data_IF_863497867476
#
_entry.id   IF_863497867476
#
_cell.length_a   1.000
_cell.length_b   1.000
_cell.length_c   1.000
_cell.angle_alpha   90.00
_cell.angle_beta   90.00
_cell.angle_gamma   90.00
#
_symmetry.space_group_name_H-M   'P 1'
#
loop_
_entity.id
_entity.type
_entity.pdbx_description
1 polymer ?
#
# COMPACT_ATOMS: atom_id res chain seq x y z
N UNK A 1 -12.19 -31.03 2.63
CA UNK A 1 -10.62 -30.30 2.99
C UNK A 1 -9.79 -29.09 2.42
N UNK A 2 -9.69 -28.19 3.65
CA UNK A 2 -9.79 -26.60 3.16
C UNK A 2 -8.46 -26.25 2.63
N UNK A 3 -8.49 -25.86 1.54
CA UNK A 3 -7.48 -25.77 0.16
C UNK A 3 -6.82 -24.25 1.08
N UNK A 4 -5.78 -24.61 0.23
CA UNK A 4 -4.32 -23.18 0.96
C UNK A 4 -4.88 -21.70 0.85
N UNK A 5 -5.96 -21.62 -0.29
CA UNK A 5 -6.55 -20.42 -0.68
C UNK A 5 -7.46 -20.13 0.78
N UNK A 6 -8.58 -21.13 0.44
CA UNK A 6 -9.58 -20.94 1.65
C UNK A 6 -9.17 -20.45 3.41
N UNK A 7 -7.89 -21.37 3.32
CA UNK A 7 -7.11 -21.16 4.39
C UNK A 7 -7.04 -19.81 4.89
N UNK A 8 -5.82 -19.05 3.61
CA UNK A 8 -5.57 -17.78 3.53
C UNK A 8 -6.59 -16.31 3.35
N UNK A 9 -7.80 -16.65 3.05
CA UNK A 9 -8.72 -15.91 3.11
C UNK A 9 -9.18 -15.94 4.51
N UNK A 10 -9.09 -17.00 5.46
CA UNK A 10 -10.24 -17.04 6.88
C UNK A 10 -9.71 -16.74 7.70
N UNK A 11 -8.10 -16.89 7.43
CA UNK A 11 -6.49 -15.82 8.42
C UNK A 11 -7.05 -14.58 8.21
N UNK A 12 -7.35 -13.88 6.84
CA UNK A 12 -7.35 -12.33 6.77
C UNK A 12 -8.35 -12.00 7.19
N UNK A 13 -9.50 -12.45 6.89
CA UNK A 13 -10.78 -12.30 7.09
C UNK A 13 -11.31 -12.22 8.63
N UNK A 14 -10.81 -13.30 9.32
CA UNK A 14 -11.13 -13.45 11.00
C UNK A 14 -9.49 -12.77 11.93
N UNK A 15 -8.82 -12.31 10.94
CA UNK A 15 -7.75 -11.08 11.84
C UNK A 15 -8.40 -9.78 11.87
N UNK A 16 -8.60 -10.13 10.39
CA UNK A 16 -9.48 -8.43 10.41
C UNK A 16 -10.34 -8.24 10.76
N UNK A 17 -11.39 -9.43 11.43
CA UNK A 17 -12.90 -8.94 12.21
C UNK A 17 -12.39 -8.87 13.54
N UNK A 18 -11.42 -9.54 14.16
CA UNK A 18 -11.02 -9.55 15.52
C UNK A 18 -10.34 -7.91 15.97
N UNK A 19 -9.27 -7.45 14.67
CA UNK A 19 -8.98 -6.51 15.16
C UNK A 19 -9.90 -5.19 15.41
N UNK A 20 -11.21 -5.38 13.82
CA UNK A 20 -11.76 -4.28 14.29
C UNK A 20 -12.71 -4.62 15.32
N UNK A 21 -12.87 -5.64 15.87
CA UNK A 21 -14.00 -6.00 17.18
C UNK A 21 -13.31 -4.95 18.83
N UNK A 22 -11.69 -5.43 18.69
CA UNK A 22 -10.66 -4.95 19.68
C UNK A 22 -10.66 -3.30 19.14
N UNK A 23 -10.52 -2.60 17.88
CA UNK A 23 -10.41 -1.52 18.06
C UNK A 23 -11.38 -0.71 18.62
N UNK A 24 -12.71 -0.79 17.89
CA UNK A 24 -13.97 -0.81 18.36
C UNK A 24 -14.31 0.14 20.39
N UNK A 25 -13.60 -0.93 21.06
CA UNK A 25 -13.69 -1.30 22.22
C UNK A 25 -12.79 -0.23 22.89
N UNK A 26 -12.03 -0.09 22.37
CA UNK A 26 -10.18 -0.25 22.55
C UNK A 26 -9.13 0.66 21.82
N UNK A 27 -9.90 1.77 21.28
CA UNK A 27 -9.19 2.63 19.73
C UNK A 27 -8.13 3.37 21.13
N UNK A 28 -8.96 4.31 21.67
CA UNK A 28 -8.60 5.30 22.60
C UNK A 28 -7.46 4.70 23.71
N UNK A 29 -7.97 3.92 24.54
CA UNK A 29 -6.97 3.04 25.50
C UNK A 29 -5.62 2.60 24.59
N UNK A 30 -6.07 1.70 23.74
CA UNK A 30 -4.67 1.30 22.97
C UNK A 30 -3.88 2.67 21.98
N UNK A 31 -3.80 3.47 21.87
CA UNK A 31 -3.90 4.51 21.22
C UNK A 31 -2.36 5.31 22.90
N UNK A 32 -3.52 5.35 23.98
CA UNK A 32 -2.69 5.56 25.35
C UNK A 32 -1.57 4.90 25.79
N UNK A 33 -1.59 3.78 25.49
CA UNK A 33 -0.37 2.56 25.78
C UNK A 33 0.44 2.64 25.24
N UNK A 34 0.45 2.63 23.50
CA UNK A 34 1.45 2.31 22.68
C UNK A 34 1.77 3.47 21.76
N UNK A 35 1.69 4.65 21.77
CA UNK A 35 1.89 5.96 21.36
C UNK A 35 3.03 6.38 21.45
N UNK A 36 4.13 6.63 20.43
CA UNK A 36 5.23 7.07 20.97
C UNK A 36 5.90 7.64 19.24
N UNK A 37 6.11 8.64 19.14
CA UNK A 37 6.50 10.01 18.11
C UNK A 37 7.77 9.36 17.74
N UNK A 38 8.47 9.28 18.49
CA UNK A 38 10.30 8.89 18.72
C UNK A 38 10.25 7.22 18.08
N UNK A 39 9.33 6.78 17.59
CA UNK A 39 9.60 4.98 17.22
C UNK A 39 10.02 5.32 16.04
N UNK A 40 11.47 4.83 16.17
CA UNK A 40 12.45 3.76 14.73
C UNK A 40 11.44 2.77 13.95
N UNK A 41 10.80 1.61 14.61
CA UNK A 41 10.02 1.28 13.60
C UNK A 41 8.90 1.79 13.06
N UNK A 42 8.56 2.43 13.69
CA UNK A 42 7.13 3.15 13.23
C UNK A 42 7.47 4.27 11.85
N UNK A 43 9.07 5.22 12.69
CA UNK A 43 9.62 6.05 11.59
C UNK A 43 9.99 5.13 10.15
N UNK A 44 10.50 4.09 10.20
CA UNK A 44 11.15 3.23 8.94
C UNK A 44 10.08 2.68 7.90
N UNK A 45 8.69 2.73 8.71
CA UNK A 45 7.32 2.20 7.92
C UNK A 45 6.92 3.23 7.29
N UNK A 46 7.17 4.64 7.98
CA UNK A 46 6.60 5.92 7.45
C UNK A 46 7.49 6.23 5.93
N UNK A 47 8.81 5.89 6.47
CA UNK A 47 9.81 6.62 4.84
C UNK A 47 9.35 5.15 3.89
N UNK A 48 9.59 4.19 3.99
CA UNK A 48 9.36 2.97 3.42
C UNK A 48 8.40 2.44 3.03
N UNK A 49 8.03 1.78 3.64
CA UNK A 49 6.61 1.01 3.65
C UNK A 49 5.44 1.19 2.85
N UNK A 50 5.37 2.19 1.74
CA UNK A 50 3.98 2.67 1.46
C UNK A 50 4.86 2.12 -0.16
N UNK A 51 6.13 1.14 -0.24
CA UNK A 51 6.62 1.05 -1.69
C UNK A 51 5.41 -0.30 -2.72
N UNK A 52 4.88 -1.13 -1.52
CA UNK A 52 3.81 -1.65 -2.57
C UNK A 52 2.69 -0.93 -3.63
N UNK A 53 2.32 0.38 -3.08
CA UNK A 53 1.36 1.16 -3.75
C UNK A 53 1.90 1.71 -4.86
N UNK A 54 3.54 1.90 -5.31
CA UNK A 54 3.58 1.74 -6.27
C UNK A 54 4.88 0.57 -7.19
N UNK A 55 5.17 -0.09 -6.18
CA UNK A 55 5.63 -1.92 -6.85
C UNK A 55 4.59 -2.27 -7.79
N UNK A 56 3.11 -2.40 -7.41
CA UNK A 56 2.34 -2.85 -7.86
C UNK A 56 2.02 -2.52 -9.48
N UNK A 57 1.58 -0.59 -9.36
CA UNK A 57 1.65 0.01 -10.70
C UNK A 57 2.49 -0.61 -11.67
N UNK A 58 3.81 -0.38 -11.11
CA UNK A 58 5.58 -0.22 -11.79
C UNK A 58 5.55 -1.75 -12.57
N UNK A 59 5.23 -2.87 -11.66
CA UNK A 59 5.10 -4.18 -12.67
C UNK A 59 3.78 -4.33 -13.76
N UNK A 60 3.14 -3.82 -13.21
CA UNK A 60 2.05 -3.58 -14.29
C UNK A 60 1.83 -3.14 -15.50
N UNK A 61 2.74 -2.08 -15.23
CA UNK A 61 3.01 -0.93 -16.90
C UNK A 61 4.49 -1.56 -17.11
N UNK A 62 5.25 -2.34 -16.82
CA UNK A 62 6.55 -2.99 -17.23
C UNK A 62 5.76 -4.21 -18.23
N UNK A 63 4.87 -5.30 -17.78
CA UNK A 63 4.23 -6.35 -17.88
C UNK A 63 3.30 -5.87 -19.51
N UNK A 64 2.58 -4.14 -19.44
CA UNK A 64 1.94 -3.55 -20.67
C UNK A 64 3.01 -3.15 -21.79
N UNK A 65 4.48 -2.33 -21.04
CA UNK A 65 5.41 -2.48 -22.10
C UNK A 65 5.93 -3.44 -22.91
N UNK A 66 6.74 -4.73 -21.76
CA UNK A 66 6.54 -6.08 -22.52
C UNK A 66 5.84 -6.45 -23.56
N UNK A 67 4.92 -6.62 -23.47
CA UNK A 67 3.87 -7.09 -24.03
C UNK A 67 3.47 -6.12 -25.23
N UNK A 68 4.12 -4.98 -25.23
CA UNK A 68 3.55 -3.70 -26.30
C UNK A 68 4.83 -4.01 -27.58
N UNK A 69 6.58 -4.91 -27.04
CA UNK A 69 6.86 -4.73 -27.65
C UNK A 69 7.21 -6.41 -28.63
N UNK A 70 6.19 -7.41 -27.93
CA UNK A 70 5.78 -8.17 -29.10
C UNK A 70 4.73 -8.22 -30.02
N UNK A 71 3.94 -7.06 -29.96
CA UNK A 71 3.14 -7.14 -31.29
C UNK A 71 4.00 -7.14 -32.22
N UNK A 72 3.06 -7.70 -33.26
CA UNK A 72 3.05 -7.61 -34.89
C UNK A 72 2.79 -5.98 -35.21
N UNK A 73 1.86 -5.55 -35.60
CA UNK A 73 1.15 -4.01 -35.10
C UNK A 73 2.20 -3.32 -34.68
N UNK A 74 2.81 -2.40 -36.09
CA UNK A 74 3.68 -1.51 -35.72
C UNK A 74 2.62 -0.49 -34.54
N UNK A 75 1.56 -0.07 -34.59
CA UNK A 75 0.94 0.85 -33.96
C UNK A 75 0.40 0.46 -32.53
N UNK A 76 0.06 -0.43 -32.16
CA UNK A 76 -0.28 -1.27 -31.01
C UNK A 76 1.21 -1.15 -30.38
N UNK A 77 1.94 -1.99 -30.97
CA UNK A 77 3.70 -2.26 -30.37
C UNK A 77 3.78 -0.70 -29.75
N UNK A 78 3.60 0.14 -30.37
CA UNK A 78 4.67 1.74 -30.11
C UNK A 78 3.57 2.44 -28.98
N UNK A 79 2.19 2.37 -29.17
CA UNK A 79 1.24 2.81 -28.22
C UNK A 79 1.24 2.13 -26.77
N UNK A 80 1.72 0.81 -26.91
CA UNK A 80 1.38 0.07 -25.26
C UNK A 80 3.08 0.31 -25.03
N UNK A 81 3.78 -0.09 -25.65
CA UNK A 81 5.47 0.29 -25.22
C UNK A 81 5.52 1.79 -24.60
N UNK A 82 4.97 2.70 -25.36
CA UNK A 82 5.20 3.89 -24.75
C UNK A 82 4.45 4.56 -23.49
N UNK A 83 3.02 3.58 -23.60
CA UNK A 83 2.12 4.18 -22.18
C UNK A 83 2.80 3.28 -21.15
N UNK A 84 3.58 1.92 -21.21
CA UNK A 84 3.71 1.11 -20.12
C UNK A 84 4.89 1.57 -19.80
N UNK A 85 5.91 2.26 -20.41
CA UNK A 85 7.29 2.83 -19.69
C UNK A 85 6.80 4.16 -19.13
N UNK A 86 6.10 4.94 -19.65
CA UNK A 86 5.78 6.29 -19.52
C UNK A 86 5.30 6.33 -17.95
N UNK A 87 3.92 4.75 -17.90
CA UNK A 87 3.61 5.00 -16.42
C UNK A 87 4.08 4.23 -15.73
N UNK A 88 5.26 3.44 -16.01
CA UNK A 88 6.41 2.73 -14.84
C UNK A 88 7.07 3.85 -14.43
N UNK A 89 7.65 4.70 -15.26
CA UNK A 89 8.15 6.05 -15.07
C UNK A 89 7.19 6.79 -13.94
N UNK A 90 5.78 6.98 -14.08
CA UNK A 90 5.25 7.77 -13.30
C UNK A 90 4.85 7.08 -11.87
N UNK A 91 4.99 5.94 -12.25
CA UNK A 91 5.33 4.97 -10.73
C UNK A 91 6.13 4.74 -9.90
N UNK A 92 7.75 4.95 -10.44
CA UNK A 92 8.86 4.81 -10.34
C UNK A 92 8.60 6.41 -9.27
N UNK A 93 8.38 7.62 -10.47
CA UNK A 93 8.62 8.79 -9.35
C UNK A 93 7.98 9.08 -8.35
N UNK A 94 6.50 8.43 -8.41
CA UNK A 94 5.77 8.51 -7.00
C UNK A 94 6.23 7.84 -5.58
N UNK A 95 6.99 6.98 -6.31
CA UNK A 95 7.58 6.32 -4.84
C UNK A 95 8.79 7.09 -4.71
N UNK A 96 9.64 7.33 -5.45
CA UNK A 96 11.08 8.09 -4.67
C UNK A 96 10.18 9.20 -4.04
N UNK A 97 9.51 10.32 -4.54
CA UNK A 97 8.81 11.53 -4.02
C UNK A 97 8.42 10.98 -2.67
N UNK A 98 7.47 10.32 -2.51
CA UNK A 98 7.41 10.10 -1.07
C UNK A 98 8.51 9.50 -0.26
N UNK A 99 9.47 8.36 -0.58
CA UNK A 99 10.68 8.37 0.69
C UNK A 99 11.68 9.49 0.73
N UNK A 100 11.76 10.05 -0.29
CA UNK A 100 12.47 11.60 -0.22
C UNK A 100 11.64 12.55 0.53
N UNK A 101 10.24 12.80 0.29
CA UNK A 101 9.33 13.75 1.30
C UNK A 101 9.75 12.94 2.90
N UNK A 102 9.49 12.06 3.46
CA UNK A 102 9.57 11.32 4.56
C UNK A 102 10.71 11.35 5.24
N UNK A 103 11.75 11.21 4.29
CA UNK A 103 13.13 10.93 5.14
C UNK A 103 13.71 12.01 4.92
N UNK A 104 13.39 13.30 3.83
CA UNK A 104 14.19 14.74 4.36
C UNK A 104 13.42 14.87 5.47
N UNK A 105 11.77 15.33 5.66
CA UNK A 105 11.48 15.40 7.04
C UNK A 105 11.76 15.20 8.17
N UNK A 106 11.97 14.13 7.98
CA UNK A 106 12.94 13.06 9.62
C UNK A 106 14.45 13.55 9.51
N UNK A 107 14.68 13.64 8.64
CA UNK A 107 16.25 14.56 9.03
C UNK A 107 16.14 15.36 9.26
N UNK A 108 15.38 16.49 9.07
CA UNK A 108 14.75 18.30 9.29
C UNK A 108 14.45 17.74 10.83
N UNK A 109 13.27 17.21 11.03
CA UNK A 109 12.70 16.83 12.73
C UNK A 109 14.14 16.39 13.37
N UNK A 110 15.03 15.67 13.16
CA UNK A 110 16.40 15.07 14.04
C UNK A 110 17.28 16.26 14.34
N UNK A 111 17.59 16.63 13.16
CA UNK A 111 17.99 18.04 13.40
C UNK A 111 17.42 19.39 14.18
N UNK A 112 16.24 19.51 14.08
CA UNK A 112 15.51 20.48 15.01
C UNK A 112 15.05 19.65 16.35
N UNK A 113 15.53 18.82 16.85
CA UNK A 113 15.17 18.21 17.93
C UNK A 113 13.52 17.64 18.35
N UNK A 114 12.69 17.90 17.41
CA UNK A 114 11.66 17.04 16.87
C UNK A 114 11.13 16.04 16.95
N UNK A 115 10.16 15.07 17.08
CA UNK A 115 9.58 13.95 17.42
C UNK A 115 9.72 12.79 15.90
N UNK A 116 10.23 12.09 15.53
CA UNK A 116 10.35 11.18 13.98
C UNK A 116 9.06 11.84 13.89
N UNK A 117 8.03 11.01 14.37
CA UNK A 117 6.55 10.67 13.83
C UNK A 117 6.09 12.14 13.06
N UNK A 118 6.42 13.21 13.69
CA UNK A 118 5.96 14.71 13.39
C UNK A 118 6.06 14.73 11.82
N UNK A 119 6.94 14.04 11.03
CA UNK A 119 7.27 13.99 9.63
C UNK A 119 5.40 13.51 9.11
N UNK A 120 4.51 13.01 9.76
CA UNK A 120 3.33 12.84 9.13
C UNK A 120 2.47 13.82 10.02
N UNK A 121 2.64 14.51 10.87
CA UNK A 121 2.10 15.75 11.22
C UNK A 121 1.60 16.73 10.42
N UNK A 122 0.62 16.85 9.94
CA UNK A 122 0.21 18.56 9.35
C UNK A 122 0.32 20.03 9.37
N UNK A 123 1.60 19.70 10.22
CA UNK A 123 2.38 20.98 11.07
C UNK A 123 3.77 20.95 10.85
N UNK A 124 4.67 21.33 10.08
CA UNK A 124 5.74 22.12 10.52
C UNK A 124 7.01 21.15 9.48
N UNK A 125 6.61 21.17 7.95
CA UNK A 125 8.11 20.65 7.06
C UNK A 125 7.14 20.53 5.81
N UNK A 126 7.83 21.86 5.01
CA UNK A 126 8.07 21.30 3.42
C UNK A 126 9.66 20.94 3.35
N UNK A 127 9.36 19.47 3.18
CA UNK A 127 10.63 19.20 2.85
C UNK A 127 10.88 19.20 1.38
N UNK A 128 12.00 19.99 1.67
CA UNK A 128 12.82 20.93 0.19
C UNK A 128 13.79 19.96 -0.67
N UNK A 129 13.77 19.33 -1.43
CA UNK A 129 15.13 17.97 -1.84
C UNK A 129 15.19 18.88 -3.39
N UNK A 130 16.38 18.63 -3.46
CA UNK A 130 16.61 18.55 -5.18
C UNK A 130 15.82 18.11 -6.40
N UNK A 131 15.14 18.61 -7.53
CA UNK A 131 14.74 17.53 -8.18
C UNK A 131 15.61 16.96 -9.25
N UNK A 132 16.87 17.06 -9.26
CA UNK A 132 17.84 16.85 -9.90
C UNK A 132 18.44 14.94 -9.06
N UNK A 133 18.33 14.78 -7.75
CA UNK A 133 18.32 13.92 -7.02
C UNK A 133 17.08 13.07 -6.99
N UNK A 134 15.62 13.54 -7.11
CA UNK A 134 14.55 13.02 -7.25
C UNK A 134 14.50 12.08 -8.65
N UNK A 135 14.99 12.66 -9.90
CA UNK A 135 15.41 12.34 -10.78
C UNK A 135 16.05 11.28 -11.40
N UNK A 136 17.44 11.45 -10.45
CA UNK A 136 18.20 10.63 -10.81
C UNK A 136 18.03 9.31 -9.77
N UNK A 137 17.26 9.10 -8.50
CA UNK A 137 16.68 7.92 -8.25
C UNK A 137 15.57 7.18 -8.54
N UNK A 138 14.87 8.17 -9.35
CA UNK A 138 13.71 7.50 -10.24
C UNK A 138 14.19 6.98 -11.53
N UNK A 139 15.43 7.30 -11.81
CA UNK A 139 15.97 6.55 -13.37
C UNK A 139 16.29 5.57 -12.77
N UNK A 140 17.49 5.46 -12.04
CA UNK A 140 17.78 4.45 -10.95
C UNK A 140 16.47 2.82 -10.89
N UNK A 141 16.11 3.44 -10.38
CA UNK A 141 14.76 2.67 -9.80
C UNK A 141 14.06 1.70 -10.83
N UNK A 142 13.85 2.82 -11.95
CA UNK A 142 13.07 2.46 -13.58
C UNK A 142 14.16 1.71 -14.37
N UNK A 143 15.11 1.92 -14.38
CA UNK A 143 16.36 1.22 -15.09
C UNK A 143 16.61 -0.25 -14.27
N UNK A 144 16.93 -0.54 -13.39
CA UNK A 144 17.04 -1.51 -12.63
C UNK A 144 15.61 -2.11 -12.60
N UNK A 145 14.70 -1.91 -12.08
CA UNK A 145 13.46 -2.59 -12.05
C UNK A 145 12.77 -3.18 -13.32
N UNK A 146 13.19 -2.31 -14.62
CA UNK A 146 12.81 -2.66 -15.85
C UNK A 146 13.92 -4.01 -16.46
N UNK A 147 14.92 -3.90 -16.03
CA UNK A 147 15.81 -4.87 -16.12
C UNK A 147 15.40 -5.95 -15.55
N UNK A 148 15.29 -6.14 -14.34
CA UNK A 148 14.60 -7.32 -13.80
C UNK A 148 13.43 -8.00 -13.60
N UNK A 149 11.99 -7.07 -14.41
CA UNK A 149 11.05 -7.52 -14.26
C UNK A 149 11.58 -8.36 -16.01
N UNK A 150 12.45 -7.49 -16.88
CA UNK A 150 12.67 -8.33 -18.47
C UNK A 150 13.11 -9.04 -18.37
N UNK A 151 13.98 -9.85 -17.32
CA UNK A 151 14.66 -10.75 -16.98
C UNK A 151 13.36 -12.15 -16.81
N UNK A 152 12.60 -11.78 -15.80
CA UNK A 152 11.55 -11.73 -15.37
C UNK A 152 10.80 -12.93 -16.47
N UNK A 153 10.17 -11.53 -17.46
CA UNK A 153 9.03 -11.94 -18.42
C UNK A 153 9.87 -12.25 -20.00
N UNK A 154 10.88 -11.89 -20.35
CA UNK A 154 11.57 -12.67 -21.12
C UNK A 154 11.50 -14.41 -21.55
N UNK A 155 11.56 -15.03 -20.41
CA UNK A 155 11.13 -16.52 -19.97
C UNK A 155 9.62 -16.86 -19.99
N UNK A 156 8.57 -16.12 -20.71
CA UNK A 156 7.31 -16.53 -20.64
C UNK A 156 7.30 -16.09 -22.19
N UNK A 157 5.95 -17.35 -22.30
CA UNK A 157 5.31 -17.43 -23.48
C UNK A 157 4.62 -16.38 -23.60
N UNK A 158 3.78 -16.33 -25.18
CA UNK A 158 3.18 -15.32 -25.36
C UNK A 158 1.77 -15.20 -24.88
N UNK A 159 1.07 -16.56 -24.74
CA UNK A 159 -0.01 -16.90 -23.84
C UNK A 159 0.16 -16.41 -22.48
N UNK A 160 1.07 -16.65 -21.60
CA UNK A 160 1.50 -16.45 -20.59
C UNK A 160 1.32 -14.56 -20.02
N UNK A 161 1.74 -14.43 -21.00
CA UNK A 161 2.11 -12.90 -21.15
C UNK A 161 0.94 -12.42 -21.37
N UNK A 162 -0.41 -12.48 -22.36
CA UNK A 162 -1.18 -12.22 -22.45
C UNK A 162 -2.26 -11.96 -21.17
N UNK A 163 -1.98 -13.38 -20.25
CA UNK A 163 -3.24 -13.82 -18.86
C UNK A 163 -2.19 -12.64 -18.57
N UNK A 164 -0.58 -12.49 -17.77
CA UNK A 164 -0.42 -11.34 -17.16
C UNK A 164 -0.77 -9.75 -17.33
N UNK A 165 -1.36 -9.36 -18.68
CA UNK A 165 -1.86 -8.33 -18.79
C UNK A 165 -3.12 -8.37 -17.91
N UNK A 166 -3.82 -8.91 -17.93
CA UNK A 166 -5.15 -9.02 -17.19
C UNK A 166 -5.02 -8.94 -15.76
N UNK A 167 -3.84 -9.69 -15.56
CA UNK A 167 -3.76 -9.43 -14.03
C UNK A 167 -2.83 -7.39 -13.57
N UNK A 168 -1.69 -7.19 -14.57
CA UNK A 168 -1.58 -5.87 -14.72
C UNK A 168 -2.57 -4.93 -14.71
N UNK A 169 -3.84 -5.18 -15.64
CA UNK A 169 -4.93 -4.17 -15.60
C UNK A 169 -5.64 -4.31 -14.07
N UNK A 170 -6.10 -5.14 -13.64
CA UNK A 170 -6.21 -5.38 -12.44
C UNK A 170 -5.76 -4.74 -11.17
N UNK A 171 -4.29 -5.48 -11.08
CA UNK A 171 -3.43 -5.11 -10.10
C UNK A 171 -3.39 -3.19 -10.53
N UNK A 172 -3.81 -2.29 -11.65
CA UNK A 172 -3.53 -0.97 -11.46
C UNK A 172 -5.31 -0.57 -10.86
N UNK A 173 -6.53 -1.69 -11.27
CA UNK A 173 -7.19 -1.16 -11.03
C UNK A 173 -7.78 -1.11 -9.21
N UNK A 174 -6.83 -2.52 -8.50
CA UNK A 174 -7.19 -2.25 -6.99
C UNK A 174 -5.82 -1.34 -6.46
N UNK A 175 -4.85 -1.27 -6.81
CA UNK A 175 -4.25 -0.14 -6.27
C UNK A 175 -5.11 1.28 -6.30
N UNK A 176 -5.61 1.78 -7.35
CA UNK A 176 -5.99 3.24 -7.58
C UNK A 176 -7.82 3.22 -6.81
N UNK A 177 -8.32 2.06 -7.14
CA UNK A 177 -9.63 1.69 -6.41
C UNK A 177 -10.11 2.23 -4.74
N UNK A 178 -9.08 1.16 -4.32
CA UNK A 178 -8.55 1.34 -3.16
C UNK A 178 -8.11 2.61 -2.65
N UNK A 179 -6.91 3.49 -2.87
CA UNK A 179 -6.87 4.58 -2.47
C UNK A 179 -7.73 6.00 -2.85
N UNK A 180 -9.09 5.78 -4.08
CA UNK A 180 -10.19 6.96 -4.08
C UNK A 180 -11.01 6.39 -3.03
N UNK A 181 -10.76 4.97 -2.46
CA UNK A 181 -12.50 4.98 -1.59
C UNK A 181 -11.90 5.75 -0.25
N UNK A 182 -10.29 4.97 0.36
CA UNK A 182 -10.00 5.53 1.36
C UNK A 182 -10.06 7.39 1.27
N UNK A 183 -9.52 7.75 0.52
CA UNK A 183 -9.33 9.33 0.23
C UNK A 183 -10.76 10.06 0.36
N UNK A 184 -11.87 9.27 -0.40
CA UNK A 184 -13.00 9.77 -0.23
C UNK A 184 -13.92 9.53 1.06
N UNK A 185 -13.33 8.61 1.84
CA UNK A 185 -14.14 8.24 3.01
C UNK A 185 -12.90 9.12 4.36
N UNK A 186 -11.65 9.50 3.96
CA UNK A 186 -11.17 10.79 4.86
C UNK A 186 -11.88 11.96 4.72
N UNK A 187 -12.24 12.63 3.94
CA UNK A 187 -12.96 13.76 3.83
C UNK A 187 -14.25 13.54 4.54
N UNK A 188 -15.02 12.82 4.89
CA UNK A 188 -16.34 12.32 4.99
C UNK A 188 -15.74 12.42 6.68
N UNK A 189 -15.11 11.63 7.07
CA UNK A 189 -15.04 10.97 8.58
C UNK A 189 -14.40 11.94 9.32
N UNK A 190 -14.05 13.30 8.64
CA UNK A 190 -13.01 14.52 9.40
C UNK A 190 -12.54 13.99 10.74
N UNK A 191 -12.23 12.52 10.79
CA UNK A 191 -11.87 12.32 12.10
C UNK A 191 -9.94 12.81 13.00
N UNK A 192 -10.43 13.27 14.10
CA UNK A 192 -8.95 13.62 14.57
C UNK A 192 -8.03 12.18 14.87
N UNK A 193 -6.33 12.53 14.89
CA UNK A 193 -5.49 11.32 14.44
C UNK A 193 -5.61 11.55 16.05
N UNK A 194 -4.41 10.41 16.73
CA UNK A 194 -4.30 9.83 18.16
C UNK A 194 -3.43 11.48 18.43
N UNK A 195 -2.43 11.88 17.60
CA UNK A 195 -1.49 12.90 18.19
C UNK A 195 -2.25 14.20 18.72
N UNK A 196 -3.49 14.30 17.53
CA UNK A 196 -4.18 15.72 17.73
C UNK A 196 -5.04 15.86 18.87
N UNK A 197 -5.84 14.60 19.67
CA UNK A 197 -6.42 14.67 20.57
C UNK A 197 -6.02 14.92 21.87
N UNK A 198 -6.66 15.95 22.69
CA UNK A 198 -6.72 15.94 24.51
C UNK A 198 -6.38 14.74 25.16
N UNK A 199 -7.43 13.84 25.04
CA UNK A 199 -7.44 12.85 25.86
C UNK A 199 -5.64 12.22 25.54
N UNK A 200 -4.94 12.02 24.74
CA UNK A 200 -3.44 11.23 24.82
C UNK A 200 -3.07 12.80 24.94
N UNK A 201 -2.56 13.78 24.06
CA UNK A 201 -2.04 14.27 24.25
C UNK A 201 -2.15 16.19 24.69
N UNK A 202 -2.45 16.31 26.18
CA UNK A 202 -2.87 17.21 26.76
C UNK A 202 -2.65 18.50 26.50
N UNK A 203 -1.91 18.96 25.50
CA UNK A 203 -1.56 20.19 24.63
C UNK A 203 -2.48 20.39 23.67
N UNK A 204 -3.14 19.51 22.87
CA UNK A 204 -4.03 19.36 21.61
C UNK A 204 -5.33 19.96 22.47
N UNK A 205 -6.21 19.93 21.32
CA UNK A 205 -7.66 20.69 21.28
C UNK A 205 -8.68 19.31 20.57
N UNK A 206 -8.35 18.69 19.51
CA UNK A 206 -9.06 17.60 19.07
C UNK A 206 -9.48 16.76 20.19
N UNK A 207 -10.89 16.32 20.05
CA UNK A 207 -11.48 15.01 20.87
C UNK A 207 -11.89 13.83 20.00
N UNK A 208 -11.43 13.16 21.22
CA UNK A 208 -11.36 11.30 20.42
C UNK A 208 -13.24 11.24 19.56
N UNK A 209 -13.26 10.03 18.75
CA UNK A 209 -14.42 10.04 18.37
C UNK A 209 -14.37 8.97 17.83
N UNK A 210 -15.24 7.93 17.87
CA UNK A 210 -15.09 6.42 17.40
C UNK A 210 -15.42 6.40 16.24
N UNK A 211 -14.73 5.20 15.42
CA UNK A 211 -15.05 5.24 14.08
C UNK A 211 -16.46 4.95 12.85
N UNK A 212 -17.25 5.05 14.06
CA UNK A 212 -18.26 5.02 13.28
C UNK A 212 -19.01 5.93 13.05
N UNK A 213 -18.51 7.23 13.83
CA UNK A 213 -18.71 8.61 13.67
C UNK A 213 -18.20 9.30 12.80
N UNK A 214 -18.96 10.14 12.19
CA UNK A 214 -19.10 10.80 10.88
C UNK A 214 -19.12 12.17 11.41
N UNK A 215 -17.54 12.84 11.44
CA UNK A 215 -17.52 14.20 11.81
C UNK A 215 -18.18 15.60 10.89
N UNK A 216 -17.88 14.84 9.78
CA UNK A 216 -18.05 15.96 8.51
C UNK A 216 -16.39 16.21 8.26
N UNK A 217 -16.69 17.13 7.19
CA UNK A 217 -15.38 17.92 6.87
C UNK A 217 -14.86 18.68 7.65
N UNK A 218 -14.26 18.21 8.89
CA UNK A 218 -13.70 19.30 9.25
C UNK A 218 -11.73 19.55 9.03
N UNK A 219 -11.48 18.93 7.77
CA UNK A 219 -10.20 18.74 7.46
C UNK A 219 -8.76 17.70 8.21
N UNK A 220 -9.33 17.30 8.95
CA UNK A 220 -8.46 15.91 10.13
C UNK A 220 -8.94 14.92 9.11
N UNK A 221 -7.72 14.09 9.20
CA UNK A 221 -7.94 12.58 7.88
C UNK A 221 -6.90 11.71 8.50
N UNK A 222 -7.87 11.27 10.23
CA UNK A 222 -7.40 10.18 10.51
C UNK A 222 -7.54 8.31 9.62
N UNK A 223 -8.80 8.76 9.69
CA UNK A 223 -10.01 7.20 8.96
C UNK A 223 -10.37 7.73 7.44
N UNK A 224 -10.18 6.28 6.84
CA UNK A 224 -9.57 5.33 7.11
C UNK A 224 -7.36 5.76 7.01
N UNK A 225 -6.98 4.62 7.40
CA UNK A 225 -5.27 5.53 6.67
C UNK A 225 -4.75 5.36 5.58
N UNK A 226 -4.12 6.23 4.93
CA UNK A 226 -3.53 6.01 4.04
C UNK A 226 -2.04 4.91 3.37
N UNK A 227 -1.33 5.11 4.54
CA UNK A 227 -0.38 4.18 4.71
C UNK A 227 -0.49 3.06 4.70
N UNK A 228 -1.22 2.20 5.60
CA UNK A 228 -1.88 1.01 5.75
C UNK A 228 -2.74 0.56 3.88
N UNK A 229 -3.48 1.05 3.33
CA UNK A 229 -3.49 0.97 2.29
C UNK A 229 -2.72 1.02 1.00
N UNK A 230 -1.46 1.55 1.32
CA UNK A 230 -0.67 1.72 0.41
C UNK A 230 0.42 0.16 0.42
N UNK A 231 0.54 0.04 1.89
CA UNK A 231 1.02 -1.07 2.35
C UNK A 231 0.04 -2.64 1.88
N UNK A 232 -0.88 -2.31 2.20
CA UNK A 232 -1.90 -3.32 1.82
C UNK A 232 -2.27 -3.64 0.15
N UNK A 233 -1.81 -3.01 -0.82
CA UNK A 233 -1.29 -3.38 -2.21
C UNK A 233 -0.46 -4.30 -2.20
N UNK A 234 0.20 -4.50 -1.35
CA UNK A 234 1.32 -6.26 -1.37
C UNK A 234 0.43 -7.16 -1.37
N UNK A 235 -0.83 -7.36 -0.98
CA UNK A 235 -2.07 -8.69 -0.68
C UNK A 235 -2.26 -9.07 -2.64
N UNK A 236 -1.74 -8.04 -3.77
CA UNK A 236 -1.91 -8.68 -4.79
C UNK A 236 -0.49 -9.19 -5.21
N UNK A 237 0.54 -8.92 -4.63
CA UNK A 237 1.84 -9.85 -4.76
C UNK A 237 1.63 -10.80 -5.43
N UNK A 238 0.83 -12.06 -5.10
CA UNK A 238 0.83 -13.69 -5.66
C UNK A 238 0.02 -13.57 -7.11
N UNK A 239 -0.83 -12.69 -7.41
CA UNK A 239 -1.04 -12.33 -8.45
C UNK A 239 -0.03 -12.58 -9.87
N UNK A 240 1.38 -12.16 -9.34
CA UNK A 240 2.56 -12.05 -9.97
C UNK A 240 3.11 -13.16 -10.53
N UNK A 241 2.74 -14.26 -9.22
CA UNK A 241 3.79 -15.65 -9.49
C UNK A 241 3.04 -16.39 -10.32
N UNK A 242 3.87 -17.40 -10.72
CA UNK A 242 3.41 -18.13 -12.00
C UNK A 242 2.32 -18.93 -11.32
N UNK A 243 0.96 -19.38 -12.09
CA UNK A 243 -0.26 -20.23 -11.26
C UNK A 243 0.15 -21.55 -11.20
N UNK A 244 1.41 -22.38 -11.59
CA UNK A 244 1.52 -23.78 -10.77
C UNK A 244 2.92 -23.52 -10.17
N UNK A 245 3.22 -22.19 -9.85
CA UNK A 245 4.12 -22.06 -8.47
C UNK A 245 2.97 -21.64 -7.42
N UNK A 246 2.56 -22.87 -6.12
CA UNK A 246 1.91 -22.54 -5.64
C UNK A 246 2.54 -22.49 -4.38
N UNK A 247 4.11 -22.40 -4.04
CA UNK A 247 5.29 -22.20 -2.79
C UNK A 247 5.06 -20.50 -2.84
N UNK A 248 5.12 -20.24 -4.50
CA UNK A 248 5.27 -18.79 -4.43
C UNK A 248 4.50 -18.13 -3.71
N UNK A 249 2.88 -18.13 -4.51
CA UNK A 249 1.64 -17.43 -4.13
C UNK A 249 1.49 -17.76 -2.75
N UNK A 250 1.67 -18.50 -1.86
CA UNK A 250 2.02 -18.64 -0.55
C UNK A 250 2.60 -17.51 0.17
N UNK A 251 3.78 -17.80 -0.06
CA UNK A 251 4.73 -16.95 0.32
C UNK A 251 4.55 -15.76 0.20
N UNK A 252 4.27 -14.82 -1.40
CA UNK A 252 3.70 -13.88 -1.34
C UNK A 252 2.63 -13.31 -0.45
N UNK A 253 1.94 -13.76 -0.39
CA UNK A 253 0.41 -14.03 -0.02
C UNK A 253 0.16 -13.78 1.62
N UNK A 254 1.05 -14.45 2.17
CA UNK A 254 1.48 -14.07 3.75
C UNK A 254 2.48 -13.23 4.35
N UNK A 255 3.83 -13.22 3.44
CA UNK A 255 4.19 -11.91 3.35
C UNK A 255 3.93 -10.42 2.82
N UNK A 256 3.00 -10.69 2.14
CA UNK A 256 2.35 -9.38 2.26
C UNK A 256 1.54 -8.83 2.99
N UNK A 257 0.51 -10.04 3.37
CA UNK A 257 -0.04 -9.63 4.50
C UNK A 257 0.41 -9.45 5.87
N UNK A 258 1.37 -10.22 6.48
CA UNK A 258 2.26 -9.61 7.73
C UNK A 258 2.95 -8.55 7.41
N UNK A 259 3.41 -8.12 6.02
CA UNK A 259 4.14 -6.58 5.77
C UNK A 259 2.88 -5.53 6.32
N UNK A 260 1.30 -6.02 5.65
CA UNK A 260 0.74 -4.31 5.93
C UNK A 260 0.29 -4.85 7.61
N UNK A 261 0.07 -5.79 8.05
CA UNK A 261 0.23 -5.97 9.97
C UNK A 261 1.13 -5.15 10.58
N UNK A 262 2.59 -4.91 9.74
CA UNK A 262 3.41 -4.56 10.18
C UNK A 262 3.38 -2.60 10.15
N UNK A 263 2.89 -2.70 8.72
CA UNK A 263 2.59 -1.20 8.56
C UNK A 263 1.17 -0.78 9.88
N UNK A 264 0.46 -1.05 9.65
CA UNK A 264 -0.33 -1.04 10.77
C UNK A 264 -0.13 -0.50 12.21
N UNK A 265 0.53 -1.83 12.55
CA UNK A 265 1.14 -1.40 14.20
C UNK A 265 2.59 0.00 13.70
N UNK A 266 2.99 -0.01 12.75
CA UNK A 266 3.86 1.37 12.92
C UNK A 266 3.20 2.61 12.92
N UNK A 267 2.00 2.22 11.99
CA UNK A 267 0.98 3.84 12.02
C UNK A 267 0.28 4.10 13.22
N UNK A 268 0.39 3.04 14.23
CA UNK A 268 -0.50 3.01 15.40
C UNK A 268 0.70 3.44 16.66
N UNK A 269 1.60 3.21 16.78
CA UNK A 269 2.87 3.33 17.00
C UNK A 269 3.06 4.42 17.33
N UNK A 270 3.10 5.60 16.58
CA UNK A 270 3.58 6.80 15.78
C UNK A 270 2.32 8.02 16.54
N UNK A 271 1.09 7.41 16.65
CA UNK A 271 -0.08 8.35 17.05
C UNK A 271 -0.41 8.49 15.44
N UNK A 272 -0.19 8.17 14.33
CA UNK A 272 -0.76 8.28 13.05
C UNK A 272 -1.86 8.24 12.83
N UNK A 273 -2.34 7.02 13.35
CA UNK A 273 -4.17 6.58 13.20
C UNK A 273 -3.98 5.75 14.21
N UNK A 274 -5.43 5.89 14.47
CA UNK A 274 -5.88 4.55 15.40
C UNK A 274 -5.84 3.33 14.97
N UNK A 275 -5.95 2.11 15.36
CA UNK A 275 -6.31 0.94 15.16
C UNK A 275 -7.48 0.48 14.25
N UNK A 276 -8.53 1.23 14.38
CA UNK A 276 -9.81 1.07 13.51
C UNK A 276 -9.18 1.45 12.48
N UNK A 277 -8.84 2.83 12.06
CA UNK A 277 -8.38 3.27 11.07
C UNK A 277 -7.37 2.53 9.97
N UNK A 278 -6.76 1.50 10.60
CA UNK A 278 -5.49 1.08 10.11
C UNK A 278 -5.93 -0.62 9.47
N UNK A 279 -6.67 -0.99 10.04
CA UNK A 279 -7.78 -2.07 10.40
C UNK A 279 -8.89 -2.19 9.36
N UNK A 280 -9.16 -0.88 9.10
CA UNK A 280 -10.42 -0.22 7.91
C UNK A 280 -9.59 -0.60 6.53
N UNK A 281 -8.72 0.03 6.46
CA UNK A 281 -7.98 0.11 5.31
C UNK A 281 -7.57 -1.57 4.87
N UNK A 282 -7.15 -1.90 5.71
CA UNK A 282 -7.05 -3.36 5.13
C UNK A 282 -7.89 -4.28 4.74
N UNK A 283 -9.23 -4.03 5.43
CA UNK A 283 -10.46 -4.78 4.94
C UNK A 283 -10.71 -4.19 3.53
N UNK A 284 -10.63 -2.60 3.19
CA UNK A 284 -10.62 -2.05 2.02
C UNK A 284 -10.20 -2.44 0.78
N UNK A 285 -8.81 -3.24 0.85
CA UNK A 285 -7.82 -3.43 0.12
C UNK A 285 -8.36 -4.98 -0.20
N UNK A 286 -7.86 -5.28 1.06
CA UNK A 286 -8.78 -7.12 1.04
C UNK A 286 -10.33 -7.35 0.45
N UNK A 287 -11.32 -6.32 -0.05
CA UNK A 287 -12.50 -6.82 -0.33
C UNK A 287 -11.90 -5.95 -1.87
N UNK A 288 -11.10 -5.21 -1.87
CA UNK A 288 -10.99 -4.71 -3.67
C UNK A 288 -10.44 -5.70 -4.66
N UNK A 289 -9.35 -6.33 -3.55
CA UNK A 289 -8.38 -7.19 -3.95
C UNK A 289 -9.45 -8.47 -4.61
N UNK A 290 -10.10 -8.59 -3.65
CA UNK A 290 -10.95 -10.38 -3.65
C UNK A 290 -12.11 -10.07 -4.72
N UNK A 291 -12.84 -9.08 -4.65
CA UNK A 291 -13.69 -8.35 -5.57
C UNK A 291 -12.94 -8.52 -7.52
N UNK A 292 -11.24 -8.15 -7.80
CA UNK A 292 -10.57 -8.37 -8.89
C UNK A 292 -10.12 -9.11 -8.74
N UNK A 293 -10.23 -10.65 -8.23
CA UNK A 293 -9.67 -11.94 -8.04
C UNK A 293 -11.14 -12.67 -8.83
N UNK A 294 -12.12 -11.97 -8.54
CA UNK A 294 -13.32 -13.04 -8.95
C UNK A 294 -13.67 -12.48 -10.48
N UNK A 295 -13.04 -11.43 -10.88
CA UNK A 295 -13.29 -10.81 -12.54
C UNK A 295 -12.37 -11.48 -12.66
N UNK A 296 -11.46 -11.51 -12.43
CA UNK A 296 -10.32 -11.96 -13.71
C UNK A 296 -10.40 -13.40 -13.28
N UNK A 297 -11.04 -14.29 -12.37
CA UNK A 297 -10.90 -15.77 -12.44
C UNK A 297 -9.87 -16.43 -11.44
N UNK A 298 -9.26 -15.56 -10.89
CA UNK A 298 -8.17 -16.22 -9.97
C UNK A 298 -8.38 -16.56 -8.75
N UNK A 299 -7.32 -17.41 -8.06
CA UNK A 299 -7.57 -17.60 -6.93
C UNK A 299 -6.56 -16.87 -5.81
N UNK A 300 -6.84 -16.33 -4.31
CA UNK A 300 -5.08 -15.76 -3.85
C UNK A 300 -4.03 -17.16 -3.89
N UNK A 301 -4.68 -18.15 -4.09
CA UNK A 301 -3.47 -19.37 -4.20
C UNK A 301 -4.03 -20.52 -4.19
N UNK A 302 -3.73 -21.03 -5.50
CA UNK A 302 -4.73 -22.00 -6.59
C UNK A 302 -4.86 -23.19 -5.64
N UNK A 303 -5.54 -24.03 -5.75
CA UNK A 303 -5.84 -25.40 -5.56
C UNK A 303 -4.62 -26.05 -5.87
N UNK A 304 -4.70 -27.15 -5.45
CA UNK A 304 -3.58 -28.32 -6.04
C UNK A 304 -4.73 -29.22 -6.78
N UNK A 305 -4.23 -29.46 -7.69
CA UNK A 305 -5.28 -30.05 -9.03
C UNK A 305 -4.84 -31.71 -8.17
N UNK A 306 -6.08 -31.97 -7.59
CA UNK A 306 -6.06 -33.64 -7.49
C UNK A 306 -6.01 -34.51 -8.44
N UNK A 307 -4.48 -35.00 -8.80
CA UNK A 307 -3.97 -36.00 -9.33
C UNK A 307 -4.41 -36.82 -8.97
#
# INVERSE_FOLDING_TARGET
>A
MNTSGKKFLGILIGISALLLIIASLGDLQISKMVMDQNSIFGNLFQIFGMFPSALIPFISAEIIFIYGLRQDNQLTKWILAISGLGFAYWSAWGWVDGWMFYGVTTLNNIKNHQPLGAANNSIGATATYSFGLEALFTFIILVIGTFLIYRWLSKKTYEELSQLIIVAIAGIAVVYVSNSIVNMMKVNWGRFRPYEVKEIVSSTKGTFTNWWHLNGQTGHQSFPSGHTIAAAAALFLPFFADRKNLKGQKILAYSGFVFTLLMMAARVRIGAHFLSDTTMSLIIASLVTFVATKAIGYSFIEEESLN
#
